data_IF_266856719394
#
_entry.id   IF_266856719394
#
_cell.length_a   1.000
_cell.length_b   1.000
_cell.length_c   1.000
_cell.angle_alpha   90.00
_cell.angle_beta   90.00
_cell.angle_gamma   90.00
#
_symmetry.space_group_name_H-M   'P 1'
#
loop_
_entity.id
_entity.type
_entity.pdbx_description
1 polymer ?
#
# COMPACT_ATOMS: atom_id res chain seq x y z
N UNK A 1 -3.35 3.68 27.81
CA UNK A 1 -3.78 4.90 27.77
C UNK A 1 -3.65 5.74 29.35
N UNK A 2 -3.07 6.29 29.87
CA UNK A 2 -2.41 7.16 30.67
C UNK A 2 -1.14 7.74 30.54
N UNK A 3 -1.14 8.72 29.82
CA UNK A 3 0.33 9.45 29.53
C UNK A 3 0.22 11.12 30.70
N UNK A 4 -0.61 11.54 30.36
CA UNK A 4 -0.86 12.40 31.12
C UNK A 4 -1.34 12.81 32.63
N UNK A 5 -0.49 13.27 33.28
CA UNK A 5 -0.77 13.76 34.92
C UNK A 5 -2.24 14.38 34.96
N UNK A 6 -2.56 14.99 34.28
CA UNK A 6 -4.20 15.83 34.37
C UNK A 6 -5.23 15.14 33.94
N UNK A 7 -5.59 13.96 33.72
CA UNK A 7 -6.20 12.96 33.57
C UNK A 7 -6.82 12.29 34.57
N UNK A 8 -7.93 13.49 34.96
CA UNK A 8 -8.98 12.66 36.56
C UNK A 8 -9.71 11.72 36.25
N UNK A 9 -10.63 11.23 37.12
CA UNK A 9 -11.17 9.70 37.23
C UNK A 9 -12.13 9.52 35.54
N UNK A 10 -11.58 8.70 35.01
CA UNK A 10 -12.08 8.46 33.62
C UNK A 10 -12.88 7.46 34.20
N UNK A 11 -14.26 7.50 33.09
CA UNK A 11 -15.30 7.15 33.60
C UNK A 11 -14.91 5.34 32.46
N UNK A 12 -15.31 4.38 33.36
CA UNK A 12 -15.10 3.33 32.98
C UNK A 12 -14.96 2.76 31.50
N UNK A 13 -15.96 3.15 31.06
CA UNK A 13 -16.57 2.86 29.58
C UNK A 13 -15.37 3.71 28.12
N UNK A 14 -14.84 4.88 28.88
CA UNK A 14 -14.19 5.25 28.15
C UNK A 14 -12.97 5.11 26.93
N UNK A 15 -12.19 4.26 27.64
CA UNK A 15 -11.23 3.80 27.21
C UNK A 15 -11.52 2.87 26.08
N UNK A 16 -12.27 1.74 26.10
CA UNK A 16 -12.65 1.07 25.19
C UNK A 16 -13.28 2.00 23.64
N UNK A 17 -14.49 2.77 24.16
CA UNK A 17 -14.85 3.78 23.46
C UNK A 17 -13.43 4.19 22.18
N UNK A 18 -12.24 4.95 22.65
CA UNK A 18 -11.60 5.42 22.37
C UNK A 18 -10.53 4.90 21.73
N UNK A 19 -9.89 3.47 22.54
CA UNK A 19 -10.33 2.64 20.59
C UNK A 19 -10.72 1.82 20.01
N UNK A 20 -12.24 1.53 20.60
CA UNK A 20 -12.90 1.59 19.07
C UNK A 20 -12.87 2.89 18.03
N UNK A 21 -12.83 4.21 18.96
CA UNK A 21 -12.76 5.08 17.60
C UNK A 21 -11.74 4.99 17.28
N UNK A 22 -10.17 4.72 17.44
CA UNK A 22 -9.37 5.02 16.57
C UNK A 22 -9.19 3.40 15.34
N UNK A 23 -9.90 2.67 15.86
CA UNK A 23 -9.93 1.63 14.99
C UNK A 23 -10.48 1.88 13.81
N UNK A 24 -11.84 2.70 13.68
CA UNK A 24 -12.75 3.35 12.64
C UNK A 24 -11.92 4.62 12.13
N UNK A 25 -11.23 5.49 12.72
CA UNK A 25 -10.11 6.13 11.85
C UNK A 25 -9.26 5.70 11.76
N UNK A 26 -8.87 4.76 11.95
CA UNK A 26 -7.53 4.16 10.95
C UNK A 26 -7.90 3.43 9.68
N UNK A 27 -8.74 2.68 10.35
CA UNK A 27 -9.43 1.95 9.00
C UNK A 27 -9.52 3.20 7.85
N UNK A 28 -10.71 4.35 8.42
CA UNK A 28 -11.55 5.33 7.25
C UNK A 28 -10.27 5.81 6.80
N UNK A 29 -9.32 6.41 7.51
CA UNK A 29 -7.61 6.91 6.90
C UNK A 29 -6.75 5.91 5.67
N UNK A 30 -6.79 4.43 6.30
CA UNK A 30 -6.82 3.80 4.98
C UNK A 30 -7.23 3.62 3.86
N UNK A 31 -8.36 3.27 4.19
CA UNK A 31 -9.08 3.58 2.64
C UNK A 31 -8.84 4.62 1.86
N UNK A 32 -9.10 6.12 2.51
CA UNK A 32 -9.19 7.15 1.66
C UNK A 32 -7.27 7.14 0.67
N UNK A 33 -6.70 6.80 1.62
CA UNK A 33 -4.87 6.61 1.45
C UNK A 33 -5.10 5.72 -0.12
N UNK A 34 -5.89 4.22 0.38
CA UNK A 34 -5.73 3.60 -1.03
C UNK A 34 -6.38 4.11 -2.40
N UNK A 35 -7.30 4.55 -1.89
CA UNK A 35 -8.03 5.77 -2.66
C UNK A 35 -7.25 6.36 -3.95
N UNK A 36 -6.08 7.01 -3.23
CA UNK A 36 -5.00 8.37 -3.60
C UNK A 36 -4.12 7.42 -4.31
N UNK A 37 -3.85 6.27 -3.80
CA UNK A 37 -2.62 5.11 -4.38
C UNK A 37 -3.51 4.39 -5.74
N UNK A 38 -4.40 4.56 -5.67
CA UNK A 38 -5.10 3.76 -6.61
C UNK A 38 -5.34 4.91 -8.04
N UNK A 39 -5.66 6.25 -7.66
CA UNK A 39 -6.01 7.22 -8.41
C UNK A 39 -4.34 7.36 -9.13
N UNK A 40 -3.17 7.19 -8.17
CA UNK A 40 -2.09 7.04 -9.40
C UNK A 40 -1.45 5.91 -9.83
N UNK A 41 -2.25 4.72 -10.30
CA UNK A 41 -2.34 3.25 -11.11
C UNK A 41 -0.92 2.98 -9.98
N UNK A 42 -0.92 3.62 -8.43
CA UNK A 42 0.26 2.28 -8.20
C UNK A 42 -0.80 1.00 -7.05
N UNK A 43 0.35 -0.01 -7.16
CA UNK A 43 -0.28 -0.88 -6.29
C UNK A 43 0.29 -0.83 -4.94
N UNK A 44 1.01 -0.32 -4.50
CA UNK A 44 1.45 0.46 -3.22
C UNK A 44 1.32 1.35 -2.26
N UNK A 45 0.64 1.08 -1.35
CA UNK A 45 0.31 2.28 -0.25
C UNK A 45 1.69 2.86 0.21
N UNK A 46 2.15 4.31 -0.10
CA UNK A 46 3.32 5.08 -0.13
C UNK A 46 3.10 6.47 1.02
N UNK A 47 3.92 6.56 1.90
CA UNK A 47 4.35 7.58 2.67
C UNK A 47 3.56 9.35 2.03
N UNK A 48 3.84 9.11 0.32
CA UNK A 48 3.45 9.70 -0.31
C UNK A 48 1.83 10.24 -0.38
N UNK A 49 1.41 9.15 -0.88
CA UNK A 49 0.05 9.05 -0.74
C UNK A 49 -1.03 9.07 0.54
N UNK A 50 -0.12 8.99 1.61
CA UNK A 50 -0.52 9.34 2.86
C UNK A 50 -0.84 10.90 3.04
N UNK A 51 0.66 11.23 2.74
CA UNK A 51 0.90 13.12 2.67
C UNK A 51 -0.36 13.53 1.66
N UNK A 52 -0.40 13.38 0.77
CA UNK A 52 -1.83 13.33 -0.40
C UNK A 52 -3.04 13.64 0.47
N UNK A 53 -3.38 12.36 0.76
CA UNK A 53 -4.69 11.84 1.81
C UNK A 53 -5.08 13.19 2.82
N UNK A 54 -4.06 13.45 3.30
CA UNK A 54 -3.48 14.62 4.81
C UNK A 54 -3.60 15.44 4.39
N UNK A 55 -2.98 15.92 3.12
CA UNK A 55 -3.37 17.65 2.50
C UNK A 55 -4.84 17.78 1.94
N UNK A 56 -5.37 16.67 1.17
CA UNK A 56 -6.51 16.95 0.58
C UNK A 56 -7.58 16.72 1.98
N UNK A 57 -8.01 16.32 2.91
CA UNK A 57 -9.38 16.32 3.65
C UNK A 57 -8.73 17.31 5.26
N UNK A 58 -9.52 18.58 4.95
CA UNK A 58 -9.51 19.85 6.83
C UNK A 58 -9.41 18.47 7.97
N UNK A 59 -9.94 17.64 7.98
CA UNK A 59 -10.67 17.35 9.22
C UNK A 59 -9.43 15.93 9.54
N UNK A 60 -8.30 16.23 8.61
CA UNK A 60 -6.82 15.39 9.29
C UNK A 60 -5.68 16.34 9.26
N UNK A 61 -5.97 17.48 9.55
CA UNK A 61 -4.57 18.33 9.42
C UNK A 61 -4.16 18.72 10.91
N UNK A 62 -4.55 18.25 12.14
CA UNK A 62 -4.23 17.51 13.19
C UNK A 62 -2.60 16.74 12.82
N UNK A 63 -2.77 15.83 12.04
CA UNK A 63 -1.74 14.86 10.97
C UNK A 63 -0.33 15.62 10.19
N UNK A 64 -1.37 17.00 9.47
CA UNK A 64 0.06 17.84 8.54
C UNK A 64 1.58 17.73 9.10
N UNK A 65 1.70 18.17 10.71
CA UNK A 65 3.19 18.23 11.00
C UNK A 65 4.01 16.77 11.03
N UNK A 66 2.86 16.08 11.41
CA UNK A 66 3.05 14.04 11.33
C UNK A 66 4.26 13.90 9.71
N UNK A 67 3.35 14.40 8.58
CA UNK A 67 4.16 14.11 7.88
C UNK A 67 4.63 14.94 6.30
N UNK A 68 5.15 16.47 7.41
CA UNK A 68 5.75 17.33 7.02
C UNK A 68 7.22 17.18 5.93
N UNK A 69 7.76 15.90 6.83
CA UNK A 69 8.80 15.61 6.71
C UNK A 69 9.32 14.79 5.06
N UNK A 70 7.84 13.91 4.94
CA UNK A 70 7.61 12.88 3.83
C UNK A 70 8.23 13.42 2.81
N UNK A 71 8.92 12.72 2.05
CA UNK A 71 9.14 13.53 0.21
C UNK A 71 7.92 13.12 -0.72
N UNK A 72 7.55 14.13 -1.35
CA UNK A 72 6.89 13.91 -1.99
C UNK A 72 7.07 13.20 -3.72
N UNK A 73 5.88 12.26 -4.07
CA UNK A 73 6.50 11.21 -4.84
C UNK A 73 6.88 12.36 -6.00
N UNK A 74 7.77 12.10 -6.29
CA UNK A 74 8.52 12.52 -7.90
C UNK A 74 7.57 11.11 -9.08
N UNK A 75 6.99 12.64 -9.93
CA UNK A 75 5.70 11.98 -11.32
C UNK A 75 6.96 10.92 -12.21
N UNK A 76 7.84 10.11 -11.69
CA UNK A 76 8.29 9.06 -12.74
C UNK A 76 8.86 8.16 -11.31
N UNK A 77 8.11 7.01 -11.38
CA UNK A 77 8.43 5.99 -11.28
C UNK A 77 7.78 4.63 -12.39
N UNK A 78 8.47 4.97 -14.02
CA UNK A 78 8.15 3.64 -14.53
C UNK A 78 7.85 2.40 -13.84
N UNK A 79 7.22 1.60 -13.94
CA UNK A 79 6.82 0.27 -13.32
C UNK A 79 8.30 -0.42 -14.64
N UNK A 80 9.18 -0.62 -13.66
CA UNK A 80 9.75 -1.89 -14.62
C UNK A 80 9.84 -2.94 -13.35
N UNK A 81 9.72 -3.77 -14.16
CA UNK A 81 9.64 -5.44 -13.70
C UNK A 81 8.95 -5.92 -12.18
N UNK A 82 7.74 -6.53 -13.20
CA UNK A 82 7.52 -7.59 -13.09
C UNK A 82 7.35 -8.67 -14.27
N UNK A 83 8.17 -9.66 -14.75
CA UNK A 83 8.60 -10.29 -15.56
C UNK A 83 9.84 -11.21 -15.53
N UNK A 84 9.09 -11.98 -14.74
CA UNK A 84 9.64 -13.38 -14.33
C UNK A 84 8.97 -14.83 -13.96
N UNK A 85 8.41 -14.85 -15.32
CA UNK A 85 7.30 -15.76 -15.34
C UNK A 85 7.23 -16.47 -16.92
N UNK A 86 8.31 -17.16 -17.75
CA UNK A 86 8.22 -17.76 -18.92
C UNK A 86 9.56 -17.96 -19.36
N UNK A 87 10.11 -19.14 -18.73
CA UNK A 87 10.96 -20.04 -19.56
C UNK A 87 10.78 -21.20 -18.73
N UNK A 88 10.23 -22.27 -18.78
CA UNK A 88 10.53 -23.57 -18.68
C UNK A 88 9.39 -24.35 -19.33
N UNK A 89 8.84 -24.85 -20.47
CA UNK A 89 8.41 -26.06 -21.13
C UNK A 89 9.48 -26.81 -22.16
N UNK A 90 10.49 -27.62 -22.15
CA UNK A 90 11.04 -28.12 -23.23
C UNK A 90 10.23 -29.07 -23.88
N UNK A 91 9.86 -28.96 -25.19
CA UNK A 91 9.38 -29.90 -25.83
C UNK A 91 10.99 -29.97 -26.86
N UNK A 92 11.23 -30.93 -27.07
CA UNK A 92 12.61 -31.86 -27.77
C UNK A 92 12.24 -33.02 -28.15
N UNK A 93 11.06 -33.30 -28.97
CA UNK A 93 11.02 -34.67 -29.08
C UNK A 93 12.26 -35.06 -30.59
N UNK A 94 13.27 -35.07 -30.58
CA UNK A 94 14.39 -35.87 -31.65
C UNK A 94 13.88 -37.00 -31.98
N UNK A 95 12.96 -36.65 -33.11
CA UNK A 95 13.39 -38.37 -33.70
C UNK A 95 13.83 -38.60 -34.46
N UNK A 96 15.50 -39.51 -34.48
CA UNK A 96 16.28 -40.05 -35.50
C UNK A 96 15.93 -40.99 -35.98
N UNK A 97 16.16 -40.93 -37.44
CA UNK A 97 16.65 -42.25 -38.25
C UNK A 97 15.38 -42.37 -39.21
N UNK A 98 15.77 -42.54 -40.45
CA UNK A 98 16.62 -43.13 -41.20
C UNK A 98 16.74 -43.19 -42.96
N UNK A 99 17.53 -42.52 -43.30
CA UNK A 99 17.47 -42.52 -44.89
C UNK A 99 17.22 -44.04 -45.18
N UNK A 100 16.40 -44.21 -45.73
CA UNK A 100 16.84 -45.77 -46.78
C UNK A 100 15.85 -45.81 -48.19
N UNK A 101 16.86 -45.65 -49.03
CA UNK A 101 16.78 -46.30 -50.38
C UNK A 101 15.54 -46.29 -51.12
N UNK A 102 16.22 -46.06 -52.84
CA UNK A 102 15.34 -46.60 -53.75
C UNK A 102 14.36 -45.63 -54.26
N UNK A 103 13.85 -45.47 -55.54
CA UNK A 103 14.48 -46.25 -57.14
C UNK A 103 14.16 -45.28 -58.14
#
# INVERSE_FOLDING_TARGET
MRIDDEIGKVALPVPVMISRALELFVSSLLIKAGDVTMQKSARTLTLAHLKQCIYSDSRLDFLKELVKSTPDHSEECNDIADSAVIQNNQVSNNDSDEETLSS
#
